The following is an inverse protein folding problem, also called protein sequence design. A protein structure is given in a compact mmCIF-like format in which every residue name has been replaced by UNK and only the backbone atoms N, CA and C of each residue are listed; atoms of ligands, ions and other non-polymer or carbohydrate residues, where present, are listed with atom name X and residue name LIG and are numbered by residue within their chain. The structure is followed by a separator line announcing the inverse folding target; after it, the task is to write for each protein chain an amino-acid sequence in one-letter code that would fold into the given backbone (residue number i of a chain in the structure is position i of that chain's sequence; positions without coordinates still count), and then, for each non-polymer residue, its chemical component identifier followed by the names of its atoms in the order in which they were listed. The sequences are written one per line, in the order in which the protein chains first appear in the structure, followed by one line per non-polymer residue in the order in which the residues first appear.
data_IF_236141504943
#
_entry.id   IF_236141504943
#
_cell.length_a   1.000
_cell.length_b   1.000
_cell.length_c   1.000
_cell.angle_alpha   90.00
_cell.angle_beta   90.00
_cell.angle_gamma   90.00
#
_symmetry.space_group_name_H-M   'P 1'
#
loop_
_entity.id
_entity.type
_entity.pdbx_description
1 polymer ?
#
# COMPACT_ATOMS: atom_id res chain seq x y z
N UNK A 1 12.15 -0.06 35.25
CA UNK A 1 12.15 1.05 34.48
C UNK A 1 13.00 0.65 33.20
N UNK A 2 13.00 -0.29 32.65
CA UNK A 2 12.64 -1.04 30.73
C UNK A 2 11.68 -0.91 30.88
N UNK A 3 10.16 -1.57 31.24
CA UNK A 3 8.81 -1.18 31.07
C UNK A 3 8.16 0.02 30.66
N UNK A 4 8.90 1.31 31.33
CA UNK A 4 8.85 2.80 31.14
C UNK A 4 8.70 3.01 29.69
N UNK A 5 9.88 3.05 29.39
CA UNK A 5 10.45 3.80 28.33
C UNK A 5 9.82 2.89 27.20
N UNK A 6 9.80 1.55 26.97
CA UNK A 6 9.21 0.65 26.43
C UNK A 6 7.87 1.53 26.32
N UNK A 7 6.81 1.60 26.98
CA UNK A 7 5.85 2.52 27.00
C UNK A 7 5.25 3.77 26.49
N UNK A 8 6.08 4.23 26.73
CA UNK A 8 6.65 5.75 26.73
C UNK A 8 6.76 5.77 24.61
N UNK A 9 8.00 5.52 24.22
CA UNK A 9 8.54 4.77 22.93
C UNK A 9 7.10 4.03 22.18
N UNK A 10 6.77 3.05 22.55
CA UNK A 10 5.67 2.59 21.72
C UNK A 10 3.66 3.49 21.49
N UNK A 11 3.87 4.09 22.67
CA UNK A 11 2.85 5.38 22.82
C UNK A 11 2.96 6.24 21.86
N UNK A 12 4.05 6.78 21.67
CA UNK A 12 4.61 7.29 20.71
C UNK A 12 4.71 7.47 19.31
N UNK A 13 5.22 6.31 19.07
CA UNK A 13 5.16 5.72 17.95
C UNK A 13 3.91 5.63 16.98
N UNK A 14 2.88 5.23 18.34
CA UNK A 14 1.34 4.91 17.53
C UNK A 14 0.77 5.87 17.48
N UNK A 15 1.02 7.04 18.07
CA UNK A 15 0.32 7.87 17.77
C UNK A 15 1.26 8.96 16.17
N UNK A 16 2.29 8.64 16.15
CA UNK A 16 2.89 9.32 14.85
C UNK A 16 2.80 8.60 13.56
N UNK A 17 2.68 7.45 13.68
CA UNK A 17 2.09 6.43 12.51
C UNK A 17 0.58 6.48 12.18
N UNK A 18 0.04 6.87 13.10
CA UNK A 18 -1.64 7.20 13.22
C UNK A 18 -1.77 8.52 12.63
N UNK A 19 -0.92 9.75 12.94
CA UNK A 19 -1.15 11.00 12.25
C UNK A 19 -0.51 10.58 10.53
N UNK A 20 0.65 9.91 10.69
CA UNK A 20 1.09 10.08 9.41
C UNK A 20 0.18 9.07 8.13
N UNK A 21 -0.80 8.48 8.79
CA UNK A 21 -1.67 7.78 7.86
C UNK A 21 -2.98 8.31 7.77
N UNK A 22 -3.27 10.01 7.62
CA UNK A 22 -4.36 10.97 8.31
C UNK A 22 -5.51 10.02 9.23
N UNK A 23 -5.20 9.63 9.96
CA UNK A 23 -5.91 9.33 11.39
C UNK A 23 -6.23 8.01 10.91
N UNK A 24 -5.86 7.07 9.88
CA UNK A 24 -6.29 5.77 9.46
C UNK A 24 -5.22 4.93 10.64
N UNK A 25 -6.10 3.37 10.88
CA UNK A 25 -5.16 2.57 11.46
C UNK A 25 -4.07 2.02 10.30
N UNK A 26 -2.67 1.62 10.76
CA UNK A 26 -1.84 1.19 9.78
C UNK A 26 -2.30 -0.57 9.39
N UNK A 27 -2.14 -0.84 7.58
CA UNK A 27 -3.11 -1.57 7.20
C UNK A 27 -1.10 -2.86 8.07
N UNK A 28 -1.74 -4.12 8.24
CA UNK A 28 -0.91 -5.35 8.21
C UNK A 28 -0.77 -6.03 6.85
N UNK A 29 -0.01 -7.25 6.27
CA UNK A 29 -0.07 -8.03 5.41
C UNK A 29 -0.47 -7.56 4.29
N UNK A 30 0.61 -6.57 3.34
CA UNK A 30 -0.33 -5.94 2.61
C UNK A 30 0.12 -6.74 0.96
N UNK A 31 -0.68 -7.23 0.70
CA UNK A 31 -0.15 -7.96 -0.59
C UNK A 31 0.06 -7.45 -1.84
N UNK A 32 0.40 -8.05 -3.04
CA UNK A 32 0.83 -7.63 -4.16
C UNK A 32 -0.64 -6.29 -4.76
N UNK A 33 -1.77 -6.94 -4.87
CA UNK A 33 -2.59 -6.34 -5.18
C UNK A 33 -3.49 -5.11 -4.15
N UNK A 34 -2.68 -5.11 -3.22
CA UNK A 34 -3.02 -4.03 -2.38
C UNK A 34 -2.31 -2.80 -2.67
N UNK A 35 -0.68 -2.58 -2.76
CA UNK A 35 0.52 -2.06 -2.96
C UNK A 35 -0.19 -1.75 -4.28
N UNK A 36 -0.65 -2.19 -5.74
CA UNK A 36 -1.32 -1.64 -6.85
C UNK A 36 -2.67 -0.92 -6.19
N UNK A 37 -3.06 -1.22 -5.43
CA UNK A 37 -4.78 -0.37 -4.88
C UNK A 37 -4.11 1.13 -4.37
N UNK A 38 -3.19 0.54 -3.35
CA UNK A 38 -2.52 2.24 -2.63
C UNK A 38 -1.90 3.28 -3.31
N UNK A 39 -1.01 2.49 -4.67
CA UNK A 39 -0.65 3.15 -5.69
C UNK A 39 -1.33 4.12 -6.41
N UNK A 40 -2.64 3.35 -6.81
CA UNK A 40 -4.06 3.71 -7.58
C UNK A 40 -4.61 5.04 -6.81
N UNK A 41 -5.06 4.52 -5.99
CA UNK A 41 -5.54 5.64 -4.66
C UNK A 41 -4.56 7.13 -4.72
N UNK A 42 -3.38 6.85 -4.61
CA UNK A 42 -2.43 8.02 -4.10
C UNK A 42 -2.50 8.70 -5.39
N UNK A 43 -2.45 8.16 -6.86
CA UNK A 43 -3.17 8.75 -7.88
C UNK A 43 -4.10 9.79 -7.90
N UNK A 44 -5.51 8.91 -7.54
CA UNK A 44 -6.71 9.53 -7.45
C UNK A 44 -6.79 10.57 -6.39
N UNK A 45 -6.19 10.64 -4.91
CA UNK A 45 -6.29 11.74 -4.28
C UNK A 45 -4.77 12.45 -3.57
N UNK A 46 -4.04 12.22 -3.78
CA UNK A 46 -2.76 12.55 -3.81
C UNK A 46 -2.17 12.15 -2.43
N UNK A 47 -2.91 11.65 -1.67
CA UNK A 47 -2.36 10.83 -0.10
C UNK A 47 -2.78 9.17 -0.67
N UNK A 48 -1.16 8.93 0.28
CA UNK A 48 -1.35 7.48 0.50
C UNK A 48 -2.28 6.43 0.78
N UNK A 49 -3.19 6.89 1.65
CA UNK A 49 -4.38 6.78 2.37
C UNK A 49 -5.98 7.62 2.05
N UNK A 50 -5.67 8.54 0.93
CA UNK A 50 -6.88 9.26 0.55
C UNK A 50 -7.98 8.02 0.05
N UNK A 51 -9.10 8.07 0.45
CA UNK A 51 -10.15 7.14 -0.45
C UNK A 51 -10.94 8.70 -0.44
N UNK A 52 -11.90 8.12 -2.09
CA UNK A 52 -12.57 8.97 -2.77
C UNK A 52 -13.49 8.22 -3.18
N UNK A 53 -14.87 8.98 -2.73
CA UNK A 53 -15.91 8.30 -3.61
C UNK A 53 -16.80 8.90 -4.51
N UNK A 54 -15.78 9.87 -4.86
CA UNK A 54 -16.55 10.32 -6.68
C UNK A 54 -16.54 9.17 -7.89
N UNK A 55 -18.01 9.55 -8.43
CA UNK A 55 -18.04 8.74 -9.69
C UNK A 55 -17.05 9.41 -11.02
N UNK A 56 -16.77 10.50 -11.13
CA UNK A 56 -15.88 10.70 -11.98
C UNK A 56 -14.72 11.14 -11.33
N UNK A 57 -13.57 10.20 -11.97
CA UNK A 57 -11.77 10.35 -11.67
C UNK A 57 -11.19 11.84 -12.02
N UNK A 58 -10.44 12.65 -11.14
CA UNK A 58 -9.84 14.23 -11.16
C UNK A 58 -9.34 13.97 -12.51
N UNK A 59 -9.24 15.38 -13.64
CA UNK A 59 -8.89 15.78 -14.48
C UNK A 59 -7.33 15.46 -14.77
N UNK A 60 -6.90 14.72 -15.46
CA UNK A 60 -5.78 14.36 -15.58
C UNK A 60 -4.82 13.07 -15.01
N UNK A 61 -5.99 12.36 -14.39
CA UNK A 61 -5.45 11.31 -13.82
C UNK A 61 -5.07 10.00 -15.22
N UNK A 62 -6.03 10.20 -16.33
CA UNK A 62 -5.75 9.68 -17.73
C UNK A 62 -4.13 9.60 -18.08
N UNK A 63 -3.59 10.95 -17.45
CA UNK A 63 -1.83 10.75 -18.29
C UNK A 63 -0.91 10.57 -17.05
N UNK A 64 -1.59 10.53 -15.63
CA UNK A 64 -0.57 9.78 -14.81
C UNK A 64 -0.27 8.26 -14.75
N UNK A 65 -0.19 7.70 -15.55
CA UNK A 65 -0.15 6.10 -15.34
C UNK A 65 1.62 6.04 -16.04
N UNK A 66 2.41 5.98 -14.20
CA UNK A 66 4.32 5.54 -14.55
C UNK A 66 4.14 4.40 -14.93
N UNK A 67 4.60 4.17 -16.47
CA UNK A 67 5.33 2.56 -16.86
C UNK A 67 6.32 2.50 -15.94
N UNK A 68 6.62 1.63 -15.17
CA UNK A 68 7.95 1.89 -14.68
C UNK A 68 9.16 0.68 -15.81
N UNK A 69 10.19 1.43 -16.53
CA UNK A 69 11.03 0.55 -16.99
C UNK A 69 11.35 -0.33 -16.12
N UNK A 70 11.54 -1.69 -16.74
CA UNK A 70 12.43 -2.71 -16.26
C UNK A 70 13.47 -3.04 -16.80
N UNK A 71 14.20 -2.21 -15.22
CA UNK A 71 16.02 -2.90 -14.99
C UNK A 71 15.50 -3.90 -15.25
N UNK A 72 16.78 -4.56 -15.10
CA UNK A 72 17.38 -6.42 -14.70
C UNK A 72 16.79 -6.45 -12.92
N UNK A 73 16.80 -5.40 -11.95
CA UNK A 73 16.51 -5.61 -10.71
C UNK A 73 14.90 -5.98 -10.72
N UNK A 74 14.17 -5.45 -11.71
CA UNK A 74 12.40 -5.65 -11.73
C UNK A 74 11.92 -6.84 -11.67
N UNK A 75 12.98 -7.65 -13.25
CA UNK A 75 12.64 -8.80 -13.25
C UNK A 75 12.33 -9.73 -12.31
N UNK A 76 13.16 -9.78 -11.66
CA UNK A 76 13.76 -10.87 -10.14
C UNK A 76 13.03 -10.39 -8.97
N UNK A 77 12.14 -9.31 -9.32
CA UNK A 77 11.11 -9.25 -8.35
C UNK A 77 9.53 -9.40 -8.88
N UNK A 78 9.49 -9.27 -9.90
CA UNK A 78 8.15 -9.46 -10.65
C UNK A 78 8.07 -10.99 -10.96
N UNK A 79 8.98 -12.03 -11.54
CA UNK A 79 8.77 -13.04 -11.11
C UNK A 79 8.61 -13.98 -9.98
N UNK A 80 9.32 -13.44 -8.47
CA UNK A 80 8.70 -13.10 -7.25
C UNK A 80 7.09 -13.08 -6.94
N UNK A 81 6.97 -12.01 -7.66
CA UNK A 81 5.61 -11.62 -7.11
C UNK A 81 4.43 -12.30 -7.85
N UNK A 82 4.92 -13.03 -9.04
CA UNK A 82 3.92 -13.97 -10.02
C UNK A 82 3.88 -14.99 -9.45
N UNK A 83 4.86 -16.11 -8.96
CA UNK A 83 4.67 -17.07 -7.95
C UNK A 83 4.00 -16.96 -6.64
N UNK A 84 3.58 -15.61 -6.15
CA UNK A 84 3.30 -15.25 -4.81
C UNK A 84 1.59 -15.01 -5.31
N UNK A 85 1.18 -14.66 -6.31
CA UNK A 85 -0.23 -14.53 -6.51
C UNK A 85 -0.88 -16.09 -7.37
N UNK A 86 -0.10 -16.93 -7.72
CA UNK A 86 -0.37 -18.18 -7.86
C UNK A 86 -0.76 -18.80 -6.91
N UNK A 87 0.35 -18.62 -5.81
CA UNK A 87 0.44 -19.26 -4.68
C UNK A 87 -1.10 -18.65 -3.24
N UNK A 88 -1.68 -18.00 -3.74
CA UNK A 88 -2.65 -17.66 -2.78
C UNK A 88 -3.91 -17.30 -3.81
N UNK A 89 -4.26 -17.09 -5.31
CA UNK A 89 -5.07 -17.15 -6.03
C UNK A 89 -5.68 -18.38 -5.75
N UNK A 90 -4.84 -19.54 -6.00
CA UNK A 90 -5.33 -21.24 -5.84
C UNK A 90 -6.05 -21.53 -5.10
N UNK A 91 -7.69 -20.81 -4.83
CA UNK A 91 -8.70 -21.51 -3.72
C UNK A 91 -8.75 -22.42 -5.05
N UNK A 92 -8.88 -23.82 -4.58
CA UNK A 92 -9.75 -24.73 -5.75
C UNK A 92 -11.26 -24.46 -5.89
N UNK A 93 -11.47 -23.82 -6.98
CA UNK A 93 -13.14 -24.17 -6.81
C UNK A 93 -13.44 -25.37 -7.10
N UNK A 94 -14.48 -25.19 -5.94
CA UNK A 94 -15.33 -25.96 -5.93
C UNK A 94 -16.60 -25.79 -6.71
#
# INVERSE_FOLDING_TARGET
MPLTFFSLTGAGLSKIRHMQNGGKRPRHSVDQWDKQMMDRDRRLTGFLRGQTDNAIAPKGFELSNPWRHLGLTYLREQLRLRSSCEANFCLPAE
#
